data_IF_945332744889
#
_entry.id   IF_945332744889
#
_cell.length_a   1.000
_cell.length_b   1.000
_cell.length_c   1.000
_cell.angle_alpha   90.00
_cell.angle_beta   90.00
_cell.angle_gamma   90.00
#
_symmetry.space_group_name_H-M   'P 1'
#
loop_
_entity.id
_entity.type
_entity.pdbx_description
1 polymer ?
#
# COMPACT_ATOMS: atom_id res chain seq x y z
N UNK A 1 -21.60 -23.59 -32.98
CA UNK A 1 -21.81 -24.04 -31.25
C UNK A 1 -20.37 -23.46 -30.79
N UNK A 2 -19.17 -24.23 -30.87
CA UNK A 2 -18.26 -23.67 -30.46
C UNK A 2 -18.08 -22.36 -30.81
N UNK A 3 -18.32 -21.32 -31.68
CA UNK A 3 -17.87 -19.93 -32.00
C UNK A 3 -18.29 -19.00 -31.35
N UNK A 4 -19.77 -19.61 -30.96
CA UNK A 4 -20.72 -18.58 -30.16
C UNK A 4 -20.31 -18.63 -28.80
N UNK A 5 -19.96 -19.86 -28.37
CA UNK A 5 -19.48 -20.23 -26.89
C UNK A 5 -17.74 -18.96 -26.56
N UNK A 6 -16.87 -19.52 -27.64
CA UNK A 6 -15.99 -18.54 -27.83
C UNK A 6 -16.34 -17.04 -27.33
N UNK A 7 -17.50 -16.74 -28.76
CA UNK A 7 -17.79 -15.18 -28.41
C UNK A 7 -18.32 -14.50 -27.35
N UNK A 8 -19.30 -15.34 -26.40
CA UNK A 8 -19.44 -15.24 -25.03
C UNK A 8 -18.87 -15.03 -24.10
N UNK A 9 -17.73 -16.10 -24.06
CA UNK A 9 -16.44 -15.68 -22.97
C UNK A 9 -15.69 -14.48 -23.24
N UNK A 10 -15.41 -14.17 -24.97
CA UNK A 10 -14.52 -13.02 -25.29
C UNK A 10 -15.24 -11.72 -24.95
N UNK A 11 -16.79 -11.79 -25.01
CA UNK A 11 -17.12 -10.76 -24.63
C UNK A 11 -17.20 -10.37 -23.19
N UNK A 12 -17.50 -11.28 -21.95
CA UNK A 12 -17.57 -10.89 -20.77
C UNK A 12 -16.13 -10.64 -20.73
N UNK A 13 -14.72 -11.05 -21.40
CA UNK A 13 -13.74 -10.78 -20.83
C UNK A 13 -13.60 -9.39 -21.25
N UNK A 14 -13.71 -9.08 -22.40
CA UNK A 14 -14.04 -7.37 -22.85
C UNK A 14 -14.46 -6.07 -22.15
N UNK A 15 -15.24 -6.71 -21.71
CA UNK A 15 -15.93 -5.97 -20.37
C UNK A 15 -14.93 -5.08 -19.41
N UNK A 16 -14.13 -6.52 -19.10
CA UNK A 16 -13.42 -5.95 -17.66
C UNK A 16 -11.86 -5.00 -18.46
N UNK A 17 -11.57 -5.33 -19.58
CA UNK A 17 -10.50 -4.63 -20.03
C UNK A 17 -9.91 -3.35 -19.48
N UNK A 18 -11.05 -2.64 -19.46
CA UNK A 18 -11.02 -0.96 -18.84
C UNK A 18 -10.48 -0.98 -17.10
N UNK A 19 -10.21 -2.34 -16.82
CA UNK A 19 -9.57 -2.72 -15.26
C UNK A 19 -8.32 -3.23 -15.75
N UNK A 20 -7.74 -3.45 -16.38
CA UNK A 20 -6.71 -4.27 -16.49
C UNK A 20 -5.30 -3.97 -15.63
N UNK A 21 -5.42 -2.01 -15.65
CA UNK A 21 -3.97 -1.42 -14.76
C UNK A 21 -4.73 -2.14 -13.44
N UNK A 22 -5.43 -1.67 -12.85
CA UNK A 22 -6.22 -2.18 -11.32
C UNK A 22 -6.06 -3.17 -10.89
N UNK A 23 -5.97 -4.10 -11.67
CA UNK A 23 -6.09 -5.42 -11.67
C UNK A 23 -4.04 -6.31 -11.44
N UNK A 24 -4.27 -5.24 -12.32
CA UNK A 24 -2.47 -5.56 -12.22
C UNK A 24 -1.96 -5.06 -11.23
N UNK A 25 -2.34 -4.01 -10.51
CA UNK A 25 -1.72 -3.08 -8.91
C UNK A 25 -1.93 -3.79 -8.22
N UNK A 26 -3.21 -4.38 -7.93
CA UNK A 26 -3.73 -5.27 -6.94
C UNK A 26 -2.72 -6.51 -6.83
N UNK A 27 -2.83 -6.94 -7.56
CA UNK A 27 -1.96 -8.82 -7.87
C UNK A 27 -0.45 -8.20 -7.47
N UNK A 28 -0.03 -6.93 -7.77
CA UNK A 28 1.75 -6.84 -7.65
C UNK A 28 2.00 -6.10 -6.33
N UNK A 29 0.97 -5.41 -5.50
CA UNK A 29 0.97 -5.28 -4.29
C UNK A 29 0.64 -6.80 -3.47
N UNK A 30 -0.29 -7.95 -3.43
CA UNK A 30 0.01 -8.86 -3.07
C UNK A 30 1.54 -10.00 -3.28
N UNK A 31 1.60 -9.65 -4.45
CA UNK A 31 3.26 -10.57 -5.02
C UNK A 31 3.77 -9.67 -4.33
N UNK A 32 4.21 -8.49 -3.94
CA UNK A 32 5.21 -8.02 -2.86
C UNK A 32 5.13 -8.53 -1.55
N UNK A 33 3.97 -8.49 -1.23
CA UNK A 33 3.52 -8.54 0.26
C UNK A 33 4.06 -9.97 0.40
N UNK A 34 3.95 -10.83 -0.26
CA UNK A 34 4.01 -12.87 -0.97
C UNK A 34 5.95 -12.41 -0.50
N UNK A 35 6.65 -11.59 -1.64
CA UNK A 35 7.64 -11.60 -1.78
C UNK A 35 8.63 -11.43 -0.09
N UNK A 36 8.02 -10.21 0.15
CA UNK A 36 8.12 -9.93 2.50
C UNK A 36 8.28 -10.83 3.11
N UNK A 37 7.11 -11.41 2.89
CA UNK A 37 6.41 -12.92 3.81
C UNK A 37 7.68 -14.42 3.78
N UNK A 38 7.91 -14.40 2.25
CA UNK A 38 8.94 -15.16 2.23
C UNK A 38 10.66 -14.53 2.76
N UNK A 39 10.32 -13.65 2.50
CA UNK A 39 11.77 -13.05 2.93
C UNK A 39 12.05 -13.14 4.28
N UNK A 40 11.29 -12.73 5.02
CA UNK A 40 10.79 -12.74 6.58
C UNK A 40 11.00 -14.53 6.68
N UNK A 41 10.49 -15.45 6.21
CA UNK A 41 10.41 -16.59 6.50
C UNK A 41 12.02 -16.86 6.73
N UNK A 42 12.73 -16.64 5.62
CA UNK A 42 13.93 -17.28 5.67
C UNK A 42 14.75 -16.44 6.56
N UNK A 43 14.91 -14.96 7.20
CA UNK A 43 16.02 -14.39 8.09
C UNK A 43 15.05 -14.47 9.07
N UNK A 44 14.07 -15.20 9.62
CA UNK A 44 13.49 -15.94 10.87
C UNK A 44 13.31 -17.23 11.52
N UNK A 45 14.31 -17.67 10.34
CA UNK A 45 14.20 -19.47 9.90
C UNK A 45 13.36 -20.19 10.52
N UNK A 46 11.98 -19.46 10.03
CA UNK A 46 10.62 -20.31 10.05
C UNK A 46 10.00 -21.12 8.96
N UNK A 47 9.73 -22.29 9.34
CA UNK A 47 9.33 -23.53 8.22
C UNK A 47 8.24 -22.40 7.77
N UNK A 48 8.34 -22.54 6.49
CA UNK A 48 7.34 -22.60 5.13
C UNK A 48 5.88 -23.62 4.94
N UNK A 49 4.94 -23.56 5.68
CA UNK A 49 4.12 -24.73 5.79
C UNK A 49 3.54 -24.37 3.89
N UNK A 50 3.03 -25.69 3.09
CA UNK A 50 1.83 -25.23 2.39
C UNK A 50 0.69 -24.56 2.29
N UNK A 51 -0.18 -24.89 3.48
CA UNK A 51 -1.01 -23.62 3.94
C UNK A 51 -1.09 -22.40 3.92
N UNK A 52 0.05 -21.96 3.90
CA UNK A 52 0.82 -20.38 3.98
C UNK A 52 0.57 -19.87 2.01
N UNK A 53 0.63 -20.71 1.39
CA UNK A 53 0.98 -20.63 0.10
C UNK A 53 -0.41 -20.71 -0.64
N UNK A 54 -1.39 -21.60 -0.09
CA UNK A 54 -3.04 -21.66 -0.13
C UNK A 54 -3.41 -20.20 0.09
N UNK A 55 -3.09 -19.54 1.00
CA UNK A 55 -3.54 -18.49 2.28
C UNK A 55 -3.17 -16.93 0.99
N UNK A 56 -1.96 -17.72 0.35
CA UNK A 56 -1.97 -16.09 -0.62
C UNK A 56 -2.90 -16.26 -1.93
N UNK A 57 -2.97 -17.53 -2.51
CA UNK A 57 -3.35 -17.69 -3.55
C UNK A 57 -4.80 -17.28 -3.27
N UNK A 58 -5.55 -17.61 -2.19
CA UNK A 58 -6.86 -17.39 -1.53
C UNK A 58 -6.74 -15.71 -1.62
N UNK A 59 -6.20 -15.21 -1.07
CA UNK A 59 -5.84 -13.54 -0.87
C UNK A 59 -6.54 -13.15 -2.39
N UNK A 60 -5.05 -13.25 -3.14
CA UNK A 60 -5.65 -13.05 -4.68
C UNK A 60 -6.66 -13.44 -5.24
N UNK A 61 -7.10 -14.89 -5.27
CA UNK A 61 -8.38 -14.81 -5.63
C UNK A 61 -9.45 -13.81 -5.45
N UNK A 62 -9.49 -13.24 -3.87
CA UNK A 62 -10.41 -12.87 -3.08
C UNK A 62 -10.50 -11.66 -3.83
N UNK A 63 -9.51 -11.18 -3.71
CA UNK A 63 -8.57 -9.35 -3.82
C UNK A 63 -9.41 -8.84 -5.26
N UNK A 64 -8.75 -10.03 -6.43
CA UNK A 64 -9.72 -9.63 -7.95
C UNK A 64 -10.89 -9.64 -8.25
N UNK A 65 -11.42 -10.92 -7.16
CA UNK A 65 -13.15 -10.84 -7.27
C UNK A 65 -13.99 -9.89 -6.75
N UNK A 66 -13.25 -9.41 -5.43
CA UNK A 66 -14.45 -8.32 -5.18
C UNK A 66 -13.76 -6.66 -6.02
N UNK A 67 -12.50 -6.98 -6.74
CA UNK A 67 -12.48 -5.59 -7.66
C UNK A 67 -13.50 -5.81 -8.71
N UNK A 68 -13.76 -6.71 -9.45
CA UNK A 68 -14.46 -7.40 -10.64
C UNK A 68 -15.72 -6.96 -9.96
N UNK A 69 -16.05 -7.71 -8.80
CA UNK A 69 -17.67 -7.14 -7.72
C UNK A 69 -18.33 -5.55 -8.27
N UNK A 70 -17.29 -5.44 -7.12
CA UNK A 70 -17.60 -3.49 -7.05
C UNK A 70 -17.37 -2.94 -8.78
N UNK A 71 -16.71 -3.39 -9.33
CA UNK A 71 -16.57 -2.43 -10.76
C UNK A 71 -17.74 -2.96 -11.66
N UNK A 72 -18.60 -3.98 -12.02
CA UNK A 72 -19.99 -4.22 -12.15
C UNK A 72 -20.92 -3.52 -11.66
N UNK A 73 -20.78 -3.22 -10.43
CA UNK A 73 -21.51 -2.49 -9.25
C UNK A 73 -21.66 -0.79 -10.03
N UNK A 74 -20.39 -0.38 -9.91
CA UNK A 74 -19.86 0.70 -10.03
C UNK A 74 -20.50 1.33 -11.55
N UNK A 75 -20.10 0.69 -12.81
CA UNK A 75 -20.41 0.17 -13.94
C UNK A 75 -21.96 0.77 -14.37
N UNK A 76 -22.57 -0.25 -13.31
CA UNK A 76 -24.13 0.10 -14.01
C UNK A 76 -25.08 0.93 -12.60
N UNK A 77 -24.86 1.03 -11.79
CA UNK A 77 -25.51 1.64 -10.71
C UNK A 77 -24.98 3.43 -10.54
N UNK A 78 -23.50 3.06 -10.16
CA UNK A 78 -23.24 4.37 -9.85
C UNK A 78 -22.49 5.39 -11.05
N UNK A 79 -22.04 4.99 -12.34
CA UNK A 79 -21.32 5.58 -13.10
C UNK A 79 -22.19 6.95 -13.75
N UNK A 80 -23.38 7.18 -13.33
CA UNK A 80 -24.45 7.98 -13.65
C UNK A 80 -24.52 9.26 -12.57
N UNK A 81 -24.75 8.83 -11.56
CA UNK A 81 -24.67 9.32 -9.95
C UNK A 81 -23.34 10.15 -9.94
N UNK A 82 -22.24 9.74 -10.14
CA UNK A 82 -21.14 9.80 -9.87
C UNK A 82 -20.32 11.10 -10.84
N UNK A 83 -20.61 10.68 -11.97
CA UNK A 83 -20.44 11.98 -13.45
C UNK A 83 -20.73 13.31 -12.97
N UNK A 84 -21.73 13.27 -12.32
CA UNK A 84 -22.23 14.84 -12.05
C UNK A 84 -20.97 15.55 -10.81
N UNK A 85 -20.54 15.36 -9.55
CA UNK A 85 -19.43 15.37 -9.12
C UNK A 85 -18.12 15.29 -9.41
N UNK A 86 -17.97 13.91 -10.02
CA UNK A 86 -16.47 13.69 -10.30
C UNK A 86 -16.31 13.31 -11.64
N UNK A 87 -15.16 14.21 -12.12
CA UNK A 87 -15.05 13.71 -13.65
C UNK A 87 -14.60 11.96 -13.84
N UNK A 88 -14.18 11.63 -13.04
CA UNK A 88 -13.25 10.31 -12.71
C UNK A 88 -14.12 9.11 -12.67
N UNK A 89 -14.52 8.12 -14.00
CA UNK A 89 -14.92 6.73 -14.45
C UNK A 89 -14.69 6.01 -13.29
N UNK A 90 -15.15 5.05 -12.55
CA UNK A 90 -14.93 3.87 -12.00
C UNK A 90 -14.49 4.22 -10.59
N UNK A 91 -14.69 5.07 -10.16
CA UNK A 91 -14.13 6.18 -8.61
C UNK A 91 -14.24 4.94 -7.51
N UNK A 92 -15.38 4.22 -7.21
CA UNK A 92 -15.26 3.31 -5.99
C UNK A 92 -14.28 2.48 -6.29
N UNK A 93 -14.44 2.00 -7.72
CA UNK A 93 -13.47 0.68 -8.08
C UNK A 93 -12.19 1.16 -7.31
N UNK A 94 -11.77 2.42 -8.70
CA UNK A 94 -10.12 2.73 -7.43
C UNK A 94 -9.97 2.86 -5.77
N UNK A 95 -11.19 3.57 -5.51
CA UNK A 95 -10.85 3.50 -3.84
C UNK A 95 -11.10 2.27 -3.19
N UNK A 96 -11.59 1.22 -3.28
CA UNK A 96 -11.63 0.20 -3.10
C UNK A 96 -10.49 -0.73 -3.78
N UNK A 97 -9.44 -0.28 -4.79
CA UNK A 97 -8.14 -1.33 -4.91
C UNK A 97 -7.11 -0.43 -4.20
N UNK A 98 -7.66 0.74 -3.81
CA UNK A 98 -6.30 1.82 -3.14
C UNK A 98 -6.31 1.30 -1.36
N UNK A 99 -7.11 1.05 -1.22
CA UNK A 99 -7.47 0.50 0.16
C UNK A 99 -7.29 -1.18 0.54
N UNK A 100 -7.01 -2.17 -1.02
CA UNK A 100 -6.59 -3.17 -0.70
C UNK A 100 -5.32 -3.11 -1.02
N UNK A 101 -4.80 -2.38 -1.48
CA UNK A 101 -3.25 -2.30 -1.58
C UNK A 101 -2.22 -2.14 -0.46
N UNK A 102 -3.57 -0.72 0.21
CA UNK A 102 -3.38 -0.43 1.70
C UNK A 102 -2.96 -1.46 2.75
N UNK A 103 -3.80 -2.38 2.52
CA UNK A 103 -4.28 -3.48 3.33
C UNK A 103 -2.56 -4.13 3.36
N UNK A 104 -1.99 -4.65 1.99
CA UNK A 104 -1.20 -5.55 1.83
C UNK A 104 0.45 -4.69 2.17
N UNK A 105 0.07 -3.17 1.82
CA UNK A 105 1.10 -2.24 2.63
C UNK A 105 1.69 -2.71 4.33
N UNK A 106 0.62 -2.70 4.83
CA UNK A 106 0.85 -2.75 6.45
C UNK A 106 1.08 -4.46 6.15
N UNK A 107 0.79 -4.98 5.58
CA UNK A 107 1.02 -6.72 5.82
C UNK A 107 2.88 -6.36 5.78
N UNK A 108 3.15 -5.91 4.46
CA UNK A 108 4.32 -5.97 3.96
C UNK A 108 5.13 -5.05 5.27
N UNK A 109 4.57 -4.09 5.62
CA UNK A 109 5.65 -3.31 7.03
C UNK A 109 5.71 -4.63 8.26
N UNK A 110 4.53 -5.25 8.82
CA UNK A 110 4.45 -6.13 9.82
C UNK A 110 5.93 -7.22 9.08
N UNK A 111 6.06 -7.44 7.76
CA UNK A 111 6.63 -8.63 7.68
C UNK A 111 7.93 -7.82 7.72
N UNK A 112 8.46 -6.58 7.34
CA UNK A 112 9.74 -6.12 7.54
C UNK A 112 10.08 -6.11 9.11
N UNK A 113 8.52 -5.39 10.17
CA UNK A 113 9.60 -5.01 11.26
C UNK A 113 9.88 -6.50 12.07
N UNK A 114 9.22 -7.62 11.46
CA UNK A 114 9.51 -9.26 12.11
C UNK A 114 11.05 -9.65 11.75
N UNK A 115 11.39 -9.72 10.58
CA UNK A 115 12.45 -9.60 9.93
C UNK A 115 13.86 -9.32 10.37
N UNK A 116 13.49 -7.69 10.41
CA UNK A 116 14.90 -6.85 11.49
C UNK A 116 14.83 -6.65 12.82
N UNK A 117 13.39 -6.92 13.14
CA UNK A 117 13.79 -6.66 14.84
C UNK A 117 13.52 -4.90 15.18
N UNK A 118 12.96 -4.39 14.24
CA UNK A 118 12.83 -3.04 13.95
C UNK A 118 11.25 -2.53 14.23
N UNK A 119 11.43 -1.45 15.22
CA UNK A 119 9.75 -0.90 15.36
C UNK A 119 10.23 0.25 14.62
N UNK A 120 9.19 0.63 13.04
CA UNK A 120 9.61 1.20 12.18
C UNK A 120 9.27 2.69 12.82
N UNK A 121 7.88 2.69 13.55
CA UNK A 121 7.43 4.10 14.65
C UNK A 121 8.01 4.68 14.79
N UNK A 122 9.09 3.27 16.27
CA UNK A 122 9.57 4.30 17.39
C UNK A 122 10.91 4.41 16.55
N UNK A 123 11.74 4.10 15.59
CA UNK A 123 12.78 4.86 14.87
C UNK A 123 12.41 5.89 14.54
N UNK A 124 11.11 6.28 13.69
CA UNK A 124 10.81 7.47 12.90
C UNK A 124 10.74 8.23 14.44
N UNK A 125 10.09 7.91 15.97
CA UNK A 125 9.79 9.04 16.42
C UNK A 125 11.72 9.16 16.93
N UNK A 126 11.99 8.58 17.40
CA UNK A 126 13.27 8.98 17.78
C UNK A 126 14.22 9.54 16.97
N UNK A 127 14.07 9.32 15.64
CA UNK A 127 14.91 10.23 14.89
C UNK A 127 14.12 11.81 14.94
N UNK A 128 12.41 11.79 14.73
CA UNK A 128 12.30 13.33 15.28
C UNK A 128 12.44 13.55 16.39
N UNK A 129 12.75 12.74 17.38
CA UNK A 129 13.20 13.70 18.73
C UNK A 129 14.73 14.44 18.47
N UNK A 130 15.57 13.65 17.73
CA UNK A 130 16.76 13.79 17.81
C UNK A 130 16.89 15.02 17.09
N UNK A 131 16.30 15.54 15.82
CA UNK A 131 16.24 16.24 15.31
C UNK A 131 15.86 17.89 15.85
N UNK A 132 14.67 17.29 16.63
CA UNK A 132 14.42 18.58 17.54
C UNK A 132 15.36 18.96 18.65
N UNK A 133 16.06 18.01 19.53
CA UNK A 133 16.73 18.27 20.07
C UNK A 133 18.49 18.75 19.78
N UNK A 134 18.90 18.52 18.82
CA UNK A 134 20.03 19.17 17.33
C UNK A 134 19.61 20.44 17.19
N UNK A 135 17.89 20.66 17.51
CA UNK A 135 17.54 22.29 16.78
C UNK A 135 18.15 23.16 18.42
N UNK A 136 17.50 22.27 19.14
CA UNK A 136 17.65 23.04 20.82
C UNK A 136 19.23 23.51 20.72
N UNK A 137 20.17 22.63 20.66
CA UNK A 137 21.53 22.83 20.93
C UNK A 137 22.17 24.06 20.20
N UNK A 138 22.07 23.78 18.73
CA UNK A 138 22.41 25.13 17.59
C UNK A 138 21.82 26.48 18.17
N UNK A 139 20.18 26.36 18.61
CA UNK A 139 20.17 27.94 19.16
C UNK A 139 21.00 28.02 20.17
N UNK A 140 20.94 27.59 21.25
CA UNK A 140 21.37 27.48 22.80
C UNK A 140 23.17 28.05 22.11
N UNK A 141 23.76 27.33 21.33
CA UNK A 141 24.98 27.77 20.83
C UNK A 141 25.26 29.35 20.34
N UNK A 142 24.11 29.57 19.40
CA UNK A 142 23.99 30.54 18.93
C UNK A 142 23.67 31.73 19.89
N UNK A 143 22.82 31.40 20.69
CA UNK A 143 22.25 32.98 21.57
C UNK A 143 23.81 32.90 22.60
N UNK A 144 24.41 31.58 23.24
CA UNK A 144 25.56 32.01 24.05
C UNK A 144 26.66 33.10 23.32
N UNK A 145 26.95 32.63 21.26
CA UNK A 145 27.99 34.03 20.95
C UNK A 145 27.15 35.11 20.86
N UNK A 146 26.12 35.02 20.41
CA UNK A 146 25.59 36.52 20.63
C UNK A 146 25.61 37.27 21.51
N UNK A 147 25.30 36.67 22.98
CA UNK A 147 25.57 37.08 24.62
C UNK A 147 26.72 37.40 24.24
N UNK A 148 28.03 36.97 24.48
CA UNK A 148 29.28 36.36 24.44
C UNK A 148 30.16 38.08 23.79
N UNK A 149 29.76 38.72 22.80
CA UNK A 149 30.30 39.62 22.34
C UNK A 149 29.65 40.96 22.72
N UNK A 150 29.07 41.24 23.27
CA UNK A 150 28.67 42.52 23.95
C UNK A 150 28.93 42.64 25.39
N UNK A 151 30.29 41.96 26.23
CA UNK A 151 30.78 41.67 27.37
C UNK A 151 32.41 42.56 27.14
N UNK A 152 33.32 43.52 26.30
CA UNK A 152 34.10 43.93 26.57
C UNK A 152 33.92 45.32 26.90
N UNK A 153 34.10 45.22 28.33
CA UNK A 153 34.34 47.15 28.88
C UNK A 153 35.42 47.37 28.55
N UNK A 154 35.55 48.71 28.47
CA UNK A 154 36.25 49.57 27.91
C UNK A 154 37.43 49.82 29.40
#
# INVERSE_FOLDING_TARGET
>A
MMKIIQSLFLSVIAFYIPLQGILVAVGAAIALDTCTGIYKSFKTNKPIYSRRFADIILKMLIYELVILMIYTIDYFLLSEFFKLWFSVGYFFTKACAMVLIFTEMISIKENIEEAHNINILKQLQNVLKRTHDLKKDILDLTDINHGSNNSQPY
#
